data_IF_243565524082
#
_entry.id   IF_243565524082
#
_cell.length_a   1.000
_cell.length_b   1.000
_cell.length_c   1.000
_cell.angle_alpha   90.00
_cell.angle_beta   90.00
_cell.angle_gamma   90.00
#
_symmetry.space_group_name_H-M   'P 1'
#
loop_
_entity.id
_entity.type
_entity.pdbx_description
1 polymer ?
#
# COMPACT_ATOMS: atom_id res chain seq x y z
N UNK A 1 2.07 10.16 19.37
CA UNK A 1 0.83 10.58 19.15
C UNK A 1 -0.10 11.79 19.47
N UNK A 2 0.46 12.71 19.19
CA UNK A 2 0.00 14.32 19.24
C UNK A 2 -0.94 14.33 17.69
N UNK A 3 0.10 14.13 16.52
CA UNK A 3 -0.48 13.81 15.07
C UNK A 3 -1.49 12.72 15.16
N UNK A 4 -1.52 11.94 15.79
CA UNK A 4 -2.67 11.14 15.45
C UNK A 4 -4.24 11.29 16.03
N UNK A 5 -3.92 11.84 17.25
CA UNK A 5 -5.03 12.57 17.53
C UNK A 5 -5.41 14.07 16.96
N UNK A 6 -4.69 14.76 16.38
CA UNK A 6 -4.71 15.77 15.48
C UNK A 6 -5.60 15.18 14.43
N UNK A 7 -4.63 14.46 13.80
CA UNK A 7 -5.43 13.97 11.98
C UNK A 7 -6.54 13.84 12.62
N UNK A 8 -7.27 12.65 13.57
CA UNK A 8 -8.25 11.80 13.80
C UNK A 8 -9.10 13.23 14.83
N UNK A 9 -8.82 14.31 14.74
CA UNK A 9 -10.01 15.25 15.06
C UNK A 9 -10.36 15.93 13.85
N UNK A 10 -9.76 16.77 13.37
CA UNK A 10 -9.30 17.28 11.42
C UNK A 10 -10.32 16.66 10.43
N UNK A 11 -10.29 15.32 10.73
CA UNK A 11 -11.10 14.38 9.63
C UNK A 11 -12.56 13.83 10.28
N UNK A 12 -12.28 14.13 11.51
CA UNK A 12 -13.87 13.88 11.76
C UNK A 12 -14.48 15.07 11.85
N UNK A 13 -14.27 16.32 12.25
CA UNK A 13 -14.62 17.47 12.25
C UNK A 13 -14.98 18.01 10.41
N UNK A 14 -14.01 17.79 9.97
CA UNK A 14 -13.80 18.46 8.46
C UNK A 14 -14.99 17.35 7.65
N UNK A 15 -15.16 16.17 7.82
CA UNK A 15 -16.10 15.45 7.55
C UNK A 15 -17.67 15.54 8.21
N UNK A 16 -17.86 16.13 9.24
CA UNK A 16 -19.13 16.95 9.66
C UNK A 16 -19.12 17.71 8.97
N UNK A 17 -18.47 18.87 9.04
CA UNK A 17 -18.64 19.98 8.16
C UNK A 17 -19.12 19.96 6.55
N UNK A 18 -18.11 19.03 5.75
CA UNK A 18 -18.63 18.74 4.46
C UNK A 18 -20.22 18.05 4.71
N UNK A 19 -20.35 17.20 5.22
CA UNK A 19 -21.66 16.95 5.68
C UNK A 19 -22.76 17.95 5.69
N UNK A 20 -22.18 18.70 6.54
CA UNK A 20 -23.78 20.00 6.82
C UNK A 20 -23.66 21.08 5.86
N UNK A 21 -22.47 21.02 5.00
CA UNK A 21 -22.23 22.35 4.19
C UNK A 21 -23.57 22.39 3.27
N UNK A 22 -24.39 23.37 3.30
CA UNK A 22 -25.48 23.64 1.97
C UNK A 22 -24.78 23.90 0.88
N UNK A 23 -24.11 24.43 0.09
CA UNK A 23 -23.75 24.58 -0.99
C UNK A 23 -22.26 24.18 -1.50
N UNK A 24 -22.39 23.34 -2.97
CA UNK A 24 -20.63 23.31 -3.38
C UNK A 24 -19.62 23.79 -2.78
N UNK A 25 -19.25 25.05 -2.52
CA UNK A 25 -18.07 25.36 -2.05
C UNK A 25 -17.68 25.26 -0.82
N UNK A 26 -18.98 25.32 0.01
CA UNK A 26 -18.75 24.65 1.66
C UNK A 26 -17.75 23.39 1.61
N UNK A 27 -18.44 22.29 0.94
CA UNK A 27 -18.02 21.58 0.88
C UNK A 27 -16.80 21.14 0.08
N UNK A 28 -16.88 21.80 -0.80
CA UNK A 28 -15.56 21.47 -1.67
C UNK A 28 -14.46 22.34 -0.69
N UNK A 29 -14.44 23.31 -0.16
CA UNK A 29 -13.46 24.14 1.15
C UNK A 29 -12.81 22.87 2.00
N UNK A 30 -14.24 22.77 2.82
CA UNK A 30 -13.76 21.65 4.11
C UNK A 30 -12.78 20.59 3.28
N UNK A 31 -13.65 19.85 2.24
CA UNK A 31 -12.25 18.22 1.85
C UNK A 31 -10.77 18.71 1.22
N UNK A 32 -10.68 19.99 0.96
CA UNK A 32 -9.56 20.47 0.35
C UNK A 32 -8.70 20.79 1.52
N UNK A 33 -9.35 21.97 2.26
CA UNK A 33 -8.91 21.87 3.93
C UNK A 33 -8.21 20.54 4.59
N UNK A 34 -8.77 19.43 4.58
CA UNK A 34 -8.61 18.25 5.02
C UNK A 34 -7.36 17.53 4.57
N UNK A 35 -7.85 17.68 3.16
CA UNK A 35 -6.51 16.83 2.32
C UNK A 35 -5.33 17.76 2.38
N UNK A 36 -5.47 19.19 2.34
CA UNK A 36 -4.10 19.71 2.28
C UNK A 36 -3.55 19.67 3.69
N UNK A 37 -4.17 19.67 4.87
CA UNK A 37 -3.48 19.67 6.43
C UNK A 37 -2.86 18.05 6.07
N UNK A 38 -3.71 17.10 5.69
CA UNK A 38 -3.11 15.64 5.68
C UNK A 38 -1.80 15.25 4.54
N UNK A 39 -2.14 16.03 3.49
CA UNK A 39 -0.85 15.90 2.93
C UNK A 39 0.44 16.71 2.95
N UNK A 40 0.44 18.01 3.62
CA UNK A 40 0.91 18.87 4.46
C UNK A 40 1.85 17.79 5.12
N UNK A 41 1.10 17.82 6.06
CA UNK A 41 2.00 16.63 7.57
C UNK A 41 2.84 15.43 6.72
N UNK A 42 2.37 15.25 5.67
CA UNK A 42 3.06 13.76 4.75
C UNK A 42 4.41 14.37 4.67
N UNK A 43 3.80 15.45 3.47
CA UNK A 43 5.59 16.51 3.11
C UNK A 43 6.45 16.80 4.39
N UNK A 44 5.87 17.71 5.49
CA UNK A 44 7.04 17.63 6.37
C UNK A 44 7.42 16.33 6.89
N UNK A 45 6.95 15.61 7.37
CA UNK A 45 7.47 14.79 8.42
C UNK A 45 7.85 13.27 6.96
N UNK A 46 7.76 13.11 5.97
CA UNK A 46 7.59 12.32 4.98
C UNK A 46 9.13 12.30 4.27
N UNK A 47 8.53 13.37 3.43
CA UNK A 47 9.31 13.76 2.14
C UNK A 47 10.24 15.30 2.61
N UNK A 48 10.00 15.80 3.64
CA UNK A 48 11.25 16.81 3.67
C UNK A 48 12.55 16.75 3.48
N UNK A 49 12.84 15.95 3.62
CA UNK A 49 14.55 15.70 3.64
C UNK A 49 14.92 15.28 2.29
N UNK A 50 13.96 14.35 1.80
CA UNK A 50 14.19 13.83 0.47
C UNK A 50 13.98 15.20 -0.66
N UNK A 51 13.47 16.31 -0.52
CA UNK A 51 12.96 16.90 -1.55
C UNK A 51 14.24 18.14 -1.26
N UNK A 52 14.47 18.65 -0.02
CA UNK A 52 15.49 19.69 0.16
C UNK A 52 16.83 18.95 0.12
N UNK A 53 17.43 17.46 0.25
CA UNK A 53 18.79 16.86 -0.13
C UNK A 53 18.73 16.62 -1.95
N UNK A 54 17.60 16.58 -2.56
CA UNK A 54 17.45 16.04 -3.64
C UNK A 54 17.68 17.55 -4.78
N UNK A 55 16.84 18.96 -3.91
CA UNK A 55 17.37 20.02 -4.62
C UNK A 55 18.65 20.67 -4.23
N UNK A 56 19.48 20.07 -2.87
CA UNK A 56 20.96 20.43 -2.74
C UNK A 56 21.72 20.00 -3.88
N UNK A 57 21.20 18.59 -4.12
CA UNK A 57 22.32 18.11 -4.89
C UNK A 57 22.50 18.45 -6.49
N UNK A 58 20.96 18.80 -6.79
CA UNK A 58 21.03 19.43 -8.11
C UNK A 58 21.22 21.31 -8.61
N UNK A 59 20.98 21.76 -7.25
CA UNK A 59 22.35 23.21 -7.32
C UNK A 59 23.21 22.84 -7.38
N UNK A 60 23.82 22.14 -6.53
CA UNK A 60 25.11 21.72 -6.11
C UNK A 60 25.80 21.51 -7.88
N UNK A 61 25.53 20.79 -8.27
CA UNK A 61 25.92 20.19 -9.67
C UNK A 61 26.08 21.76 -10.57
N UNK A 62 25.34 22.57 -9.99
CA UNK A 62 25.19 23.76 -11.08
C UNK A 62 26.13 25.49 -10.16
N UNK A 63 27.07 24.57 -9.63
CA UNK A 63 27.81 25.11 -8.24
C UNK A 63 27.42 26.13 -7.30
N UNK A 64 26.16 25.84 -7.06
CA UNK A 64 25.75 26.68 -6.09
C UNK A 64 25.79 26.15 -4.70
N UNK A 65 26.46 26.14 -3.65
CA UNK A 65 26.60 25.28 -2.38
C UNK A 65 25.23 26.35 -1.59
N UNK A 66 24.14 24.97 -1.33
CA UNK A 66 23.33 25.78 -0.48
C UNK A 66 23.22 24.56 1.01
N UNK A 67 23.30 25.03 2.16
CA UNK A 67 22.87 24.57 2.90
C UNK A 67 21.40 24.74 3.69
N UNK A 68 20.74 23.86 3.24
CA UNK A 68 19.53 23.93 4.03
C UNK A 68 19.60 22.69 5.57
N UNK A 69 18.78 23.00 6.36
CA UNK A 69 18.94 22.16 7.65
C UNK A 69 18.18 21.50 7.47
N UNK A 70 18.58 20.14 7.38
CA UNK A 70 17.50 18.86 7.63
C UNK A 70 17.05 18.38 8.46
N UNK A 71 15.33 18.43 9.27
CA UNK A 71 14.83 18.51 9.90
C UNK A 71 14.92 16.83 10.49
N UNK A 72 15.32 17.07 11.72
CA UNK A 72 15.46 15.59 12.29
C UNK A 72 14.13 15.07 13.33
N UNK A 73 13.65 15.08 12.41
CA UNK A 73 11.74 14.79 13.29
C UNK A 73 11.80 12.96 13.06
N UNK A 74 11.77 12.75 13.93
CA UNK A 74 11.35 11.38 14.11
C UNK A 74 9.89 10.98 13.35
N UNK A 75 9.91 10.02 12.26
CA UNK A 75 8.19 9.89 11.38
C UNK A 75 7.40 9.18 12.97
N UNK A 76 5.74 9.73 12.87
CA UNK A 76 5.45 8.87 13.89
C UNK A 76 4.82 8.07 12.67
N UNK A 77 5.07 6.63 13.97
CA UNK A 77 4.31 5.78 13.02
C UNK A 77 3.22 5.79 13.08
N UNK A 78 2.89 5.13 12.05
CA UNK A 78 1.48 4.70 11.19
C UNK A 78 0.67 6.19 10.76
N UNK A 79 2.01 7.20 10.23
CA UNK A 79 1.38 8.38 9.69
C UNK A 79 1.24 8.14 8.06
N UNK A 80 1.28 7.36 7.88
CA UNK A 80 0.91 6.75 5.87
C UNK A 80 -0.32 5.96 6.01
N UNK A 81 -0.82 5.22 7.23
CA UNK A 81 -2.00 4.35 7.36
C UNK A 81 -3.13 5.24 7.48
N UNK A 82 -2.71 6.23 8.60
CA UNK A 82 -3.65 6.72 9.35
C UNK A 82 -4.31 8.05 8.24
N UNK A 83 -3.42 8.44 7.59
CA UNK A 83 -3.79 9.54 6.64
C UNK A 83 -4.53 8.89 5.71
N UNK A 84 -4.47 8.20 5.13
CA UNK A 84 -5.00 7.40 4.37
C UNK A 84 -6.46 7.11 4.62
N UNK A 85 -6.77 6.53 6.16
CA UNK A 85 -7.90 6.54 6.76
C UNK A 85 -8.40 7.30 6.64
N UNK A 86 -7.97 8.80 7.26
CA UNK A 86 -8.90 10.22 7.29
C UNK A 86 -8.96 10.91 5.71
N UNK A 87 -8.18 10.26 5.02
CA UNK A 87 -8.96 10.95 3.67
C UNK A 87 -9.67 10.07 2.99
N UNK A 88 -9.59 8.66 3.22
CA UNK A 88 -10.66 7.75 2.86
C UNK A 88 -12.29 8.22 3.27
N UNK A 89 -12.14 8.24 4.37
CA UNK A 89 -13.38 9.05 5.42
C UNK A 89 -14.18 10.39 4.47
N UNK A 90 -13.25 11.21 4.57
CA UNK A 90 -13.40 12.59 3.86
C UNK A 90 -14.06 12.79 2.68
N UNK A 91 -13.21 11.96 1.90
CA UNK A 91 -13.44 11.63 0.49
C UNK A 91 -15.01 10.80 0.13
N UNK A 92 -15.19 9.88 1.23
CA UNK A 92 -16.51 9.20 0.85
C UNK A 92 -17.34 9.68 1.61
N UNK A 93 -17.43 10.84 2.35
CA UNK A 93 -18.57 11.61 2.47
C UNK A 93 -18.60 12.65 1.82
N UNK A 94 -17.86 13.09 0.98
CA UNK A 94 -18.15 14.80 0.27
C UNK A 94 -18.67 14.18 -1.39
N UNK A 95 -18.56 12.37 -1.54
CA UNK A 95 -19.09 11.73 -2.84
C UNK A 95 -20.48 11.27 -2.22
N UNK A 96 -20.92 11.42 -0.97
CA UNK A 96 -22.50 11.20 -0.53
C UNK A 96 -22.11 9.45 -0.33
N UNK A 97 -21.15 8.56 -0.41
CA UNK A 97 -21.24 7.19 -0.36
C UNK A 97 -21.23 6.38 1.43
N UNK A 98 -21.05 7.62 2.42
CA UNK A 98 -21.40 7.22 3.33
C UNK A 98 -21.54 8.50 4.30
N UNK A 99 -22.50 8.86 5.41
CA UNK A 99 -22.41 10.02 6.39
C UNK A 99 -21.10 9.45 7.46
N UNK A 100 -21.19 11.20 8.24
CA UNK A 100 -20.38 10.97 8.89
C UNK A 100 -20.56 10.50 10.33
N UNK A 101 -19.83 9.84 11.53
CA UNK A 101 -20.21 9.62 12.35
C UNK A 101 -20.47 10.83 13.50
N UNK A 102 -21.37 10.72 14.18
CA UNK A 102 -21.53 11.59 15.47
C UNK A 102 -20.97 11.54 16.80
N UNK A 103 -19.93 10.31 16.73
CA UNK A 103 -19.14 9.73 17.80
C UNK A 103 -18.40 9.49 17.76
N UNK A 104 -17.15 10.75 18.50
CA UNK A 104 -15.57 11.07 18.09
C UNK A 104 -15.21 9.70 18.81
N UNK A 105 -15.63 9.03 19.79
CA UNK A 105 -15.22 7.96 20.08
C UNK A 105 -14.75 6.78 19.41
N UNK A 106 -16.27 6.72 18.67
CA UNK A 106 -15.71 5.30 17.35
C UNK A 106 -15.62 5.91 16.21
N UNK A 107 -15.30 7.49 16.04
CA UNK A 107 -14.44 7.29 14.85
C UNK A 107 -12.68 7.68 15.31
N UNK A 108 -12.47 7.93 16.74
CA UNK A 108 -11.39 7.74 16.96
C UNK A 108 -10.42 6.11 17.41
N UNK A 109 -11.19 5.09 17.58
CA UNK A 109 -11.29 3.63 17.39
C UNK A 109 -11.13 3.52 15.42
N UNK A 110 -11.82 4.02 15.13
CA UNK A 110 -11.47 3.40 13.42
C UNK A 110 -10.04 4.24 12.66
N UNK A 111 -9.77 5.47 13.70
CA UNK A 111 -8.71 5.83 13.23
C UNK A 111 -7.36 5.00 13.54
N UNK A 112 -7.69 4.55 14.82
CA UNK A 112 -6.75 4.06 15.47
C UNK A 112 -6.54 2.52 16.27
N UNK A 113 -7.55 1.95 14.96
CA UNK A 113 -8.00 0.34 15.25
C UNK A 113 -6.00 -0.40 15.24
N UNK A 114 -5.82 -0.69 16.72
CA UNK A 114 -4.31 -1.36 16.69
C UNK A 114 -4.10 -2.44 15.87
N UNK A 115 -4.74 -3.28 15.77
CA UNK A 115 -4.53 -4.26 14.64
C UNK A 115 -4.03 -3.68 13.06
N UNK A 116 -4.30 -2.25 12.75
CA UNK A 116 -4.38 -2.10 11.72
C UNK A 116 -2.95 -0.83 11.62
N UNK A 117 -2.57 -0.24 12.97
CA UNK A 117 -2.20 1.21 13.14
C UNK A 117 -0.70 0.89 12.32
N UNK A 118 -0.45 0.24 11.92
CA UNK A 118 1.30 -0.14 11.77
C UNK A 118 1.85 -0.69 10.67
N UNK A 119 1.10 -1.69 10.51
CA UNK A 119 1.08 -2.99 9.24
C UNK A 119 -0.01 -3.38 8.28
N UNK A 120 -1.34 -2.63 8.87
CA UNK A 120 -2.28 -3.27 8.41
C UNK A 120 -3.01 -3.44 7.12
N UNK A 121 -4.30 -4.26 6.77
CA UNK A 121 -5.12 -3.39 5.54
C UNK A 121 -5.25 -1.89 5.43
N UNK A 122 -4.87 -1.08 4.48
CA UNK A 122 -5.63 0.50 4.59
C UNK A 122 -7.53 0.23 4.68
N UNK A 123 -7.89 0.28 5.25
CA UNK A 123 -9.28 -0.33 6.16
C UNK A 123 -10.26 1.46 5.38
N UNK A 124 -11.30 0.95 5.47
CA UNK A 124 -12.20 2.27 4.84
C UNK A 124 -13.57 2.67 5.81
N UNK A 125 -13.77 3.46 5.90
CA UNK A 125 -14.65 4.03 6.55
C UNK A 125 -15.99 3.26 6.83
N UNK A 126 -16.51 3.29 4.98
CA UNK A 126 -17.47 2.70 4.83
C UNK A 126 -17.88 1.00 4.81
N UNK A 127 -17.01 0.16 5.30
CA UNK A 127 -16.65 -1.22 6.23
C UNK A 127 -16.30 -1.10 7.37
N UNK A 128 -15.61 -0.68 7.83
CA UNK A 128 -15.26 -0.87 9.45
C UNK A 128 -15.82 -0.21 10.52
N UNK A 129 -16.66 1.01 10.37
CA UNK A 129 -16.91 2.05 10.95
C UNK A 129 -18.62 1.72 12.02
N UNK A 130 -19.28 1.16 10.38
CA UNK A 130 -20.87 0.39 10.81
C UNK A 130 -20.41 -0.96 11.58
N UNK A 131 -19.34 -1.62 11.64
CA UNK A 131 -18.74 -2.79 12.65
C UNK A 131 -18.54 -1.99 14.05
N UNK A 132 -18.14 -1.24 14.11
CA UNK A 132 -17.62 -0.46 15.80
C UNK A 132 -18.77 0.06 15.98
N UNK A 133 -20.15 0.53 14.74
CA UNK A 133 -21.19 1.64 15.61
C UNK A 133 -22.22 0.06 16.27
N UNK A 134 -21.56 -0.82 15.95
CA UNK A 134 -23.00 -2.11 16.31
C UNK A 134 -22.50 -2.95 17.26
N UNK A 135 -23.48 -3.17 18.34
CA UNK A 135 -22.93 -4.31 19.94
C UNK A 135 -21.93 -5.12 19.62
N UNK A 136 -20.82 -5.87 20.32
CA UNK A 136 -20.36 -6.77 19.77
C UNK A 136 -20.68 -7.69 20.67
N UNK A 137 -20.93 -8.95 20.25
CA UNK A 137 -21.13 -9.98 20.59
C UNK A 137 -19.88 -11.10 20.70
N UNK A 138 -19.64 -11.52 21.69
CA UNK A 138 -18.36 -12.43 21.48
C UNK A 138 -19.18 -14.27 20.70
N UNK A 139 -18.42 -14.41 19.31
CA UNK A 139 -18.46 -15.90 18.99
C UNK A 139 -17.13 -16.59 18.64
N UNK A 140 -17.55 -17.88 19.61
CA UNK A 140 -16.44 -18.95 19.88
C UNK A 140 -15.92 -19.65 18.66
N UNK A 141 -16.34 -19.91 17.47
CA UNK A 141 -16.02 -20.63 16.23
C UNK A 141 -15.24 -19.10 15.28
N UNK A 142 -15.91 -17.77 15.32
CA UNK A 142 -14.96 -16.65 15.03
C UNK A 142 -14.19 -16.62 15.62
N UNK A 143 -13.63 -16.67 17.09
CA UNK A 143 -12.29 -16.95 17.58
C UNK A 143 -11.50 -17.62 17.61
N UNK A 144 -12.33 -18.60 17.37
CA UNK A 144 -11.16 -20.20 16.91
C UNK A 144 -10.49 -19.78 15.92
N UNK A 145 -11.30 -19.29 14.51
CA UNK A 145 -10.62 -19.20 13.05
C UNK A 145 -10.20 -17.91 13.14
N UNK A 146 -9.72 -16.96 14.37
CA UNK A 146 -8.91 -15.59 14.51
C UNK A 146 -7.78 -16.18 14.76
N UNK A 147 -7.54 -17.08 15.71
CA UNK A 147 -6.70 -18.07 16.31
C UNK A 147 -5.71 -18.73 15.35
N UNK A 148 -6.47 -19.25 14.31
CA UNK A 148 -5.96 -19.94 13.40
C UNK A 148 -4.73 -19.37 12.24
N UNK A 149 -6.17 -18.16 12.33
CA UNK A 149 -5.03 -17.41 11.02
C UNK A 149 -3.93 -16.41 12.15
N UNK A 150 -4.32 -16.17 12.93
CA UNK A 150 -2.64 -15.36 13.88
C UNK A 150 -1.51 -16.69 13.88
N UNK A 151 -1.83 -17.99 14.07
CA UNK A 151 -0.84 -19.00 14.01
C UNK A 151 -0.51 -18.92 12.62
N UNK A 152 -1.35 -19.06 11.55
CA UNK A 152 -0.24 -19.04 10.29
C UNK A 152 0.30 -18.07 9.91
N UNK A 153 -0.25 -16.63 10.17
CA UNK A 153 0.56 -15.44 10.33
C UNK A 153 1.79 -15.60 10.94
N UNK A 154 1.70 -15.78 12.37
CA UNK A 154 3.15 -16.12 12.86
C UNK A 154 3.95 -17.20 12.43
N UNK A 155 3.74 -18.52 11.65
CA UNK A 155 4.25 -19.13 10.89
C UNK A 155 5.26 -18.36 9.40
N UNK A 156 4.18 -17.79 8.57
CA UNK A 156 4.51 -17.15 7.46
C UNK A 156 5.97 -16.27 8.21
N UNK A 157 5.68 -15.30 8.99
CA UNK A 157 6.90 -14.32 9.47
C UNK A 157 7.87 -15.11 10.08
N UNK A 158 7.61 -16.00 11.14
CA UNK A 158 8.48 -16.09 12.00
C UNK A 158 9.64 -17.18 11.06
N UNK A 159 8.63 -18.25 10.76
CA UNK A 159 9.57 -19.73 10.60
C UNK A 159 9.73 -19.90 9.22
N UNK A 160 9.49 -18.92 8.04
CA UNK A 160 9.74 -18.46 6.37
C UNK A 160 10.21 -16.79 6.67
N UNK A 161 9.77 -16.00 6.66
CA UNK A 161 10.29 -14.95 6.56
C UNK A 161 11.41 -14.15 7.13
N UNK A 162 11.73 -14.36 8.30
CA UNK A 162 13.43 -14.32 8.77
C UNK A 162 13.73 -15.10 8.53
N UNK A 163 13.66 -16.36 8.25
CA UNK A 163 14.98 -17.20 7.97
C UNK A 163 15.67 -16.69 6.18
N UNK A 164 14.46 -16.44 5.46
CA UNK A 164 14.67 -15.61 4.15
C UNK A 164 15.65 -14.51 3.91
N UNK A 165 14.93 -13.69 4.89
CA UNK A 165 15.92 -12.42 5.52
C UNK A 165 17.33 -12.91 5.85
N UNK A 166 17.56 -13.38 6.93
CA UNK A 166 18.82 -13.59 7.02
C UNK A 166 19.92 -13.85 5.55
N UNK A 167 19.44 -14.90 5.14
CA UNK A 167 20.25 -15.02 3.40
C UNK A 167 19.94 -13.91 2.51
N UNK A 168 18.86 -13.25 2.17
CA UNK A 168 18.87 -12.43 1.55
C UNK A 168 19.74 -11.11 1.94
N UNK A 169 19.31 -10.94 3.33
CA UNK A 169 20.32 -9.69 3.63
C UNK A 169 21.96 -10.02 3.61
N UNK A 170 22.33 -11.55 3.82
CA UNK A 170 23.82 -11.82 3.60
C UNK A 170 24.36 -11.71 1.92
N UNK A 171 23.24 -11.75 1.00
CA UNK A 171 23.54 -11.40 -0.23
C UNK A 171 23.34 -9.90 -1.19
N UNK A 172 22.73 -9.72 -0.54
CA UNK A 172 22.21 -7.80 -0.64
C UNK A 172 23.09 -7.42 -0.02
N UNK A 173 23.87 -7.83 1.20
CA UNK A 173 24.57 -6.22 1.60
C UNK A 173 26.23 -6.56 1.16
N UNK A 174 26.58 -7.77 0.62
CA UNK A 174 27.95 -8.01 0.12
C UNK A 174 27.35 -8.09 -1.61
N UNK A 175 26.85 -7.70 -2.30
CA UNK A 175 26.28 -7.90 -3.95
C UNK A 175 27.61 -8.29 -4.24
N UNK A 176 28.76 -7.32 -4.20
CA UNK A 176 29.77 -7.32 -5.13
C UNK A 176 31.03 -8.42 -5.26
N UNK A 177 30.65 -9.13 -4.07
CA UNK A 177 31.50 -10.32 -4.22
C UNK A 177 30.97 -11.54 -4.60
N UNK A 178 29.21 -11.48 -4.95
CA UNK A 178 28.51 -12.90 -5.02
C UNK A 178 28.30 -12.98 -7.02
N UNK A 179 28.05 -14.46 -7.50
CA UNK A 179 27.98 -14.08 -8.42
C UNK A 179 26.77 -14.21 -9.06
N UNK A 180 26.48 -13.89 -9.84
CA UNK A 180 24.95 -13.60 -10.67
C UNK A 180 23.68 -13.76 -9.62
N UNK A 181 24.25 -15.23 -9.77
CA UNK A 181 23.39 -16.67 -9.71
C UNK A 181 22.82 -16.81 -7.90
N UNK A 182 23.89 -16.22 -7.28
CA UNK A 182 23.56 -16.05 -5.84
C UNK A 182 22.68 -14.56 -5.97
N UNK A 183 22.61 -13.22 -6.37
CA UNK A 183 22.02 -12.47 -6.35
C UNK A 183 20.35 -12.72 -7.18
N UNK A 184 20.52 -13.60 -8.15
CA UNK A 184 18.95 -14.17 -8.39
C UNK A 184 18.47 -14.77 -7.51
N UNK A 185 19.13 -15.60 -6.52
CA UNK A 185 18.55 -16.32 -5.23
C UNK A 185 18.09 -15.57 -4.29
N UNK A 186 19.19 -14.69 -3.96
CA UNK A 186 18.52 -13.31 -3.02
C UNK A 186 17.59 -12.65 -3.57
N UNK A 187 17.47 -12.38 -4.44
CA UNK A 187 16.12 -11.70 -5.21
C UNK A 187 14.85 -12.85 -5.14
N UNK A 188 14.91 -13.91 -5.68
CA UNK A 188 13.96 -14.82 -4.76
C UNK A 188 13.59 -15.07 -3.31
N UNK A 189 14.64 -15.23 -2.74
CA UNK A 189 14.14 -14.85 -1.21
C UNK A 189 13.92 -14.03 -0.98
N UNK A 190 14.27 -12.56 -0.88
CA UNK A 190 13.52 -11.58 -1.16
C UNK A 190 12.28 -11.10 -0.93
N UNK A 191 11.90 -11.81 -2.45
CA UNK A 191 10.25 -11.86 -2.68
C UNK A 191 9.41 -12.74 -1.64
N UNK A 192 10.15 -13.92 -1.38
CA UNK A 192 9.42 -14.60 -0.09
C UNK A 192 9.43 -13.75 0.86
N UNK A 193 10.78 -13.51 1.29
CA UNK A 193 10.38 -12.52 2.42
C UNK A 193 9.67 -11.43 2.79
N UNK A 194 9.75 -10.77 1.58
CA UNK A 194 8.77 -9.46 1.61
C UNK A 194 7.38 -9.76 1.80
N UNK A 195 6.96 -10.90 1.00
CA UNK A 195 5.04 -11.57 0.53
C UNK A 195 5.08 -12.40 2.32
N UNK A 196 5.80 -13.04 2.82
CA UNK A 196 5.41 -13.89 4.05
C UNK A 196 5.55 -12.59 5.27
N UNK A 197 6.65 -11.91 5.22
CA UNK A 197 6.70 -10.77 6.11
C UNK A 197 5.11 -10.23 6.42
N UNK A 198 4.82 -9.45 5.14
CA UNK A 198 3.65 -8.76 5.19
C UNK A 198 2.60 -9.16 5.02
N UNK A 199 2.12 -10.66 4.26
CA UNK A 199 1.00 -11.34 4.37
C UNK A 199 0.42 -11.75 5.48
N UNK A 200 2.13 -12.37 6.69
CA UNK A 200 2.46 -12.68 8.02
C UNK A 200 1.65 -11.79 9.09
N UNK A 201 1.83 -10.62 9.02
CA UNK A 201 1.37 -9.07 9.50
C UNK A 201 -0.71 -8.86 9.50
N UNK A 202 -0.32 -9.04 7.96
CA UNK A 202 -1.71 -9.10 7.47
C UNK A 202 -2.40 -10.26 8.56
N UNK A 203 -2.36 -11.40 8.21
CA UNK A 203 -3.33 -12.31 8.65
C UNK A 203 -3.13 -12.20 10.48
N UNK A 204 -2.52 -12.00 10.71
CA UNK A 204 -2.22 -11.52 12.98
C UNK A 204 -3.43 -10.59 12.53
N UNK A 205 -3.02 -9.10 12.06
CA UNK A 205 -3.84 -8.50 12.42
C UNK A 205 -5.67 -9.01 11.75
N UNK A 206 -5.53 -9.37 10.46
CA UNK A 206 -7.16 -10.02 10.94
C UNK A 206 -7.65 -11.16 11.47
N UNK A 207 -6.52 -11.99 11.65
CA UNK A 207 -7.38 -12.78 13.13
C UNK A 207 -7.40 -12.25 14.40
N UNK A 208 -6.60 -11.04 14.77
CA UNK A 208 -7.02 -10.38 15.79
C UNK A 208 -8.12 -9.30 15.60
N UNK A 209 -8.62 -9.35 14.92
CA UNK A 209 -10.25 -8.47 14.78
C UNK A 209 -10.59 -9.23 14.41
N UNK A 210 -11.02 -10.31 14.39
CA UNK A 210 -12.11 -11.67 14.35
C UNK A 210 -12.11 -11.96 16.01
N UNK A 211 -11.40 -11.56 16.57
CA UNK A 211 -11.47 -12.02 18.56
C UNK A 211 -12.35 -10.53 18.85
N UNK A 212 -12.28 -9.36 18.01
CA UNK A 212 -13.04 -8.44 18.56
C UNK A 212 -14.34 -8.21 17.66
N UNK A 213 -14.83 -9.65 17.00
CA UNK A 213 -16.09 -9.86 15.79
C UNK A 213 -15.94 -8.48 14.68
N UNK A 214 -14.62 -8.28 14.52
CA UNK A 214 -14.66 -7.43 13.63
C UNK A 214 -14.03 -7.92 12.23
N UNK A 215 -14.11 -7.75 10.93
CA UNK A 215 -14.09 -8.49 9.62
C UNK A 215 -13.05 -7.16 8.98
N UNK A 216 -12.03 -7.35 8.78
CA UNK A 216 -10.95 -6.57 7.80
C UNK A 216 -10.69 -7.09 6.28
N UNK A 217 -10.59 -6.12 5.76
CA UNK A 217 -10.48 -6.58 4.35
C UNK A 217 -9.04 -7.60 3.89
N UNK A 218 -8.97 -8.10 2.67
CA UNK A 218 -7.27 -9.09 3.07
C UNK A 218 -6.68 -8.17 1.73
N UNK A 219 -5.70 -7.99 2.63
CA UNK A 219 -4.75 -7.49 1.41
C UNK A 219 -3.68 -8.45 0.62
N UNK A 220 -3.78 -9.65 0.72
CA UNK A 220 -3.26 -10.73 -0.36
C UNK A 220 -3.85 -11.93 -0.82
N UNK A 221 -3.62 -11.99 -1.89
CA UNK A 221 -4.44 -13.43 -2.52
C UNK A 221 -3.44 -14.42 -3.27
N UNK A 222 -2.58 -15.17 -3.06
CA UNK A 222 -1.34 -15.76 -3.80
C UNK A 222 -1.24 -14.95 -4.57
N UNK A 223 -0.07 -13.67 -4.82
CA UNK A 223 -0.15 -12.71 -5.52
C UNK A 223 0.83 -13.77 -6.91
N UNK A 224 1.72 -14.51 -5.89
CA UNK A 224 3.26 -14.60 -6.80
C UNK A 224 3.01 -16.20 -8.09
N UNK A 225 1.64 -16.59 -7.78
CA UNK A 225 0.89 -17.56 -8.66
C UNK A 225 -0.32 -16.84 -9.89
N UNK A 226 0.06 -15.40 -10.07
CA UNK A 226 -0.35 -14.88 -11.04
C UNK A 226 0.15 -15.30 -12.23
N UNK A 227 -0.87 -15.16 -13.64
CA UNK A 227 -0.78 -15.10 -15.01
C UNK A 227 0.01 -14.29 -15.71
N UNK A 228 -0.14 -13.10 -14.97
CA UNK A 228 0.36 -11.38 -16.00
C UNK A 228 0.15 -10.55 -14.65
N UNK A 229 0.89 -9.30 -14.72
CA UNK A 229 1.42 -8.50 -13.75
C UNK A 229 0.00 -7.34 -13.56
N UNK A 230 -1.15 -7.96 -14.02
CA UNK A 230 -2.55 -7.16 -13.68
C UNK A 230 -2.87 -8.15 -13.02
N UNK A 231 -3.13 -9.45 -12.84
CA UNK A 231 -3.50 -9.98 -12.01
C UNK A 231 -2.51 -10.24 -10.52
N UNK A 232 -1.62 -10.10 -10.95
CA UNK A 232 0.23 -9.85 -9.77
C UNK A 232 -1.09 -8.72 -8.78
N UNK A 233 -1.12 -7.37 -9.06
CA UNK A 233 -1.71 -6.12 -8.61
C UNK A 233 -2.87 -6.30 -8.01
N UNK A 234 -3.65 -7.33 -8.76
CA UNK A 234 -5.33 -7.25 -8.01
C UNK A 234 -4.96 -8.32 -6.64
N UNK A 235 -3.81 -9.04 -6.49
CA UNK A 235 -3.41 -9.82 -5.38
C UNK A 235 -2.26 -9.57 -4.73
N UNK A 236 -1.53 -8.59 -5.02
CA UNK A 236 -1.04 -7.92 -3.96
C UNK A 236 -0.93 -6.62 -3.43
N UNK A 237 -0.96 -6.42 -1.94
CA UNK A 237 -1.71 -4.86 -1.53
C UNK A 237 -2.86 -4.67 -1.63
N UNK A 238 -3.82 -5.73 -1.62
CA UNK A 238 -5.73 -5.32 -2.33
C UNK A 238 -6.02 -3.84 -1.61
N UNK A 239 -5.73 -3.95 -0.73
CA UNK A 239 -6.85 -2.47 0.18
C UNK A 239 -5.87 -1.39 -0.40
N UNK A 240 -4.45 -1.05 -0.51
CA UNK A 240 -3.71 -0.10 -0.95
C UNK A 240 -3.73 -0.03 -2.77
N UNK A 241 -4.29 -1.08 -3.09
CA UNK A 241 -4.47 -1.07 -4.73
C UNK A 241 -6.09 -0.27 -4.96
N UNK A 242 -6.60 -0.85 -3.97
CA UNK A 242 -8.25 -0.43 -4.02
C UNK A 242 -8.24 0.92 -4.23
N UNK A 243 -7.89 1.39 -2.56
CA UNK A 243 -7.77 2.77 -2.75
C UNK A 243 -7.16 3.56 -3.16
N UNK A 244 -5.76 3.26 -3.86
CA UNK A 244 -5.68 4.64 -5.38
C UNK A 244 -6.28 4.31 -6.54
N UNK A 245 -6.86 2.81 -6.68
CA UNK A 245 -7.92 2.78 -8.05
C UNK A 245 -9.33 3.64 -7.64
N UNK A 246 -9.94 3.96 -6.25
CA UNK A 246 -10.93 4.67 -6.03
C UNK A 246 -10.77 6.14 -6.04
N UNK A 247 -9.62 6.61 -5.21
CA UNK A 247 -9.77 7.62 -4.64
C UNK A 247 -8.66 8.83 -5.78
N UNK A 248 -8.13 7.84 -6.50
CA UNK A 248 -7.34 8.60 -7.77
C UNK A 248 -7.47 8.23 -9.12
N UNK A 249 -7.64 6.99 -9.43
CA UNK A 249 -7.58 6.41 -10.42
C UNK A 249 -8.97 6.80 -11.80
N UNK A 250 -10.33 6.67 -10.55
CA UNK A 250 -11.50 6.95 -11.18
C UNK A 250 -11.58 8.25 -10.95
N UNK A 251 -11.19 8.80 -10.23
CA UNK A 251 -11.46 10.30 -10.50
C UNK A 251 -10.36 10.77 -11.86
N UNK A 252 -9.57 10.55 -12.05
CA UNK A 252 -8.73 10.78 -12.97
C UNK A 252 -9.50 10.62 -14.62
N UNK A 253 -10.40 9.94 -14.77
CA UNK A 253 -11.79 8.82 -15.75
C UNK A 253 -11.28 7.44 -15.84
N UNK A 254 -10.65 6.91 -15.24
CA UNK A 254 -10.80 5.61 -14.91
C UNK A 254 -10.09 5.11 -16.42
N UNK A 255 -10.86 3.32 -16.40
CA UNK A 255 -10.79 2.85 -17.21
C UNK A 255 -11.77 3.68 -18.65
N UNK A 256 -12.41 4.54 -18.86
CA UNK A 256 -13.06 5.50 -19.57
C UNK A 256 -12.67 6.15 -20.44
N UNK A 257 -11.54 6.49 -20.20
CA UNK A 257 -10.83 7.43 -21.24
C UNK A 257 -9.87 6.79 -22.08
N UNK A 258 -9.34 7.61 -23.08
CA UNK A 258 -8.61 6.97 -24.39
C UNK A 258 -7.59 6.34 -23.80
N UNK A 259 -6.53 5.14 -24.53
CA UNK A 259 -4.93 4.52 -24.08
C UNK A 259 -4.57 5.55 -23.15
N UNK A 260 -3.85 6.76 -23.63
CA UNK A 260 -3.06 7.50 -23.60
C UNK A 260 -3.22 8.20 -22.26
N UNK A 261 -4.41 8.78 -22.37
CA UNK A 261 -4.71 8.74 -20.51
C UNK A 261 -4.78 7.77 -19.50
N UNK A 262 -5.01 6.43 -20.17
CA UNK A 262 -5.25 5.04 -19.03
C UNK A 262 -3.58 5.06 -19.03
N UNK A 263 -2.69 5.14 -19.67
CA UNK A 263 -1.27 4.68 -19.65
C UNK A 263 -1.06 5.88 -18.25
N UNK A 264 -1.39 7.18 -18.51
CA UNK A 264 -1.24 8.53 -17.75
C UNK A 264 -1.08 8.04 -16.54
N UNK A 265 -2.71 7.40 -16.48
CA UNK A 265 -3.84 7.51 -15.18
C UNK A 265 -2.87 5.89 -14.25
N UNK A 266 -2.40 5.00 -14.69
CA UNK A 266 -1.63 3.97 -14.58
C UNK A 266 -0.20 4.38 -14.30
N UNK A 267 0.45 5.34 -14.61
CA UNK A 267 1.94 5.65 -14.22
C UNK A 267 1.92 6.60 -12.64
N UNK A 268 0.82 7.26 -13.17
CA UNK A 268 0.34 8.39 -11.76
C UNK A 268 0.12 7.45 -10.49
N UNK A 269 -0.75 6.35 -10.60
CA UNK A 269 -0.97 5.28 -9.14
C UNK A 269 0.41 4.65 -8.92
N UNK A 270 1.50 4.14 -9.82
CA UNK A 270 2.53 3.56 -9.48
C UNK A 270 3.42 4.81 -9.22
N UNK A 271 3.45 5.72 -8.73
CA UNK A 271 4.75 6.88 -8.58
C UNK A 271 3.85 7.09 -7.25
N UNK A 272 2.56 7.71 -7.17
CA UNK A 272 2.24 7.89 -5.97
C UNK A 272 2.04 6.77 -5.07
N UNK A 273 1.98 5.21 -5.70
CA UNK A 273 2.06 4.06 -4.77
C UNK A 273 4.20 3.85 -4.42
N UNK A 274 4.66 4.66 -5.29
CA UNK A 274 6.25 4.54 -4.92
C UNK A 274 6.56 5.45 -3.78
N UNK A 275 5.95 6.40 -3.96
CA UNK A 275 6.26 8.12 -3.39
C UNK A 275 6.12 7.26 -2.04
N UNK A 276 4.53 6.77 -1.51
CA UNK A 276 3.31 6.18 -0.23
C UNK A 276 4.74 5.09 0.40
N UNK A 277 5.71 4.16 -0.42
CA UNK A 277 6.15 3.35 0.52
C UNK A 277 7.31 4.13 1.10
N UNK A 278 8.39 5.14 0.28
CA UNK A 278 9.49 5.97 0.82
C UNK A 278 9.70 6.96 0.36
N UNK A 279 10.95 7.68 0.33
CA UNK A 279 11.12 9.19 -0.34
C UNK A 279 12.56 8.49 -0.49
N UNK A 280 12.76 7.62 -1.70
CA UNK A 280 14.39 7.59 -2.25
C UNK A 280 13.58 7.41 -3.97
N UNK A 281 14.80 7.35 -4.72
CA UNK A 281 14.72 6.88 -5.95
C UNK A 281 14.00 6.18 -6.43
N UNK A 282 14.90 5.30 -5.86
CA UNK A 282 14.68 3.61 -6.23
C UNK A 282 12.98 3.63 -6.40
N UNK A 283 12.05 3.84 -5.37
CA UNK A 283 10.87 3.35 -5.54
C UNK A 283 10.08 4.20 -6.94
N UNK A 284 10.68 5.29 -7.03
CA UNK A 284 10.44 5.60 -8.07
C UNK A 284 10.74 5.14 -9.76
N UNK A 285 11.80 4.40 -9.70
CA UNK A 285 12.57 3.72 -10.63
C UNK A 285 11.44 2.13 -10.70
N UNK A 286 11.18 1.45 -9.39
CA UNK A 286 10.02 0.92 -9.30
C UNK A 286 8.74 1.00 -9.47
N UNK A 287 8.23 2.44 -9.69
CA UNK A 287 7.29 2.84 -9.64
C UNK A 287 7.50 2.93 -11.65
N UNK A 288 8.23 3.29 -12.25
CA UNK A 288 8.39 2.78 -14.07
C UNK A 288 8.10 1.24 -13.53
N UNK A 289 9.07 0.83 -13.73
CA UNK A 289 8.94 -0.50 -13.96
C UNK A 289 7.92 -1.37 -13.70
N UNK A 290 7.00 -0.83 -13.17
CA UNK A 290 6.20 -1.43 -12.88
C UNK A 290 5.28 -1.29 -14.26
N UNK A 291 4.65 0.36 -14.43
CA UNK A 291 4.21 0.86 -15.63
C UNK A 291 4.63 0.29 -16.73
N UNK A 292 5.55 -0.27 -16.89
CA UNK A 292 6.39 -0.45 -18.07
C UNK A 292 5.66 -1.78 -18.33
N UNK A 293 5.76 -2.55 -17.10
CA UNK A 293 5.43 -4.02 -17.32
C UNK A 293 3.93 -4.15 -17.68
N UNK A 294 2.86 -3.03 -16.98
CA UNK A 294 1.57 -3.47 -17.13
C UNK A 294 1.05 -3.09 -18.85
N UNK A 295 2.00 -2.31 -19.28
CA UNK A 295 2.04 -1.17 -20.52
C UNK A 295 1.09 -2.03 -21.36
N UNK A 296 1.87 -2.82 -21.68
CA UNK A 296 1.61 -4.43 -22.75
C UNK A 296 0.51 -4.81 -22.94
N UNK A 297 -0.26 -5.11 -21.40
CA UNK A 297 -1.62 -5.74 -20.94
C UNK A 297 -2.88 -4.45 -21.74
N UNK A 298 -2.60 -2.79 -21.09
CA UNK A 298 -3.13 -2.17 -21.07
C UNK A 298 -3.39 -1.74 -22.57
N UNK A 299 -2.28 -2.05 -23.73
CA UNK A 299 -2.25 -1.71 -25.15
C UNK A 299 -3.13 -2.80 -25.51
N UNK A 300 -3.38 -3.98 -25.62
CA UNK A 300 -3.95 -5.40 -25.83
C UNK A 300 -4.86 -5.79 -25.50
N UNK A 301 -5.82 -4.50 -24.13
CA UNK A 301 -7.17 -4.54 -23.60
C UNK A 301 -7.09 -5.83 -23.23
N UNK A 302 -6.21 -6.76 -22.74
CA UNK A 302 -5.88 -8.13 -22.03
C UNK A 302 -5.42 -8.21 -20.50
N UNK A 303 -5.80 -6.85 -20.21
CA UNK A 303 -5.51 -6.89 -18.67
C UNK A 303 -6.67 -7.45 -17.55
N UNK A 304 -7.56 -7.78 -18.14
CA UNK A 304 -9.07 -8.41 -17.78
C UNK A 304 -9.28 -10.03 -18.05
N UNK A 305 -8.31 -10.60 -18.45
CA UNK A 305 -8.77 -12.29 -19.17
C UNK A 305 -8.56 -12.95 -18.08
N UNK A 306 -7.50 -12.71 -16.70
CA UNK A 306 -7.01 -13.48 -15.55
C UNK A 306 -7.62 -13.16 -14.69
N UNK A 307 -9.27 -13.28 -14.18
CA UNK A 307 -10.25 -12.88 -13.25
C UNK A 307 -10.50 -13.72 -12.07
N UNK A 308 -10.14 -15.56 -13.18
CA UNK A 308 -10.47 -16.49 -11.99
C UNK A 308 -9.59 -16.89 -11.54
N UNK A 309 -9.60 -18.00 -10.15
CA UNK A 309 -8.57 -18.19 -9.77
C UNK A 309 -7.49 -19.46 -10.90
N UNK A 310 -6.31 -19.07 -10.82
CA UNK A 310 -5.67 -20.33 -11.81
C UNK A 310 -6.21 -22.29 -11.48
N UNK A 311 -5.76 -22.50 -12.25
CA UNK A 311 -5.99 -24.23 -12.68
C UNK A 311 -7.83 -24.03 -11.82
N UNK A 312 -8.86 -23.00 -12.09
CA UNK A 312 -9.79 -23.95 -12.09
C UNK A 312 -10.90 -25.24 -12.56
N UNK A 313 -11.19 -26.00 -11.44
CA UNK A 313 -11.79 -26.83 -11.92
C UNK A 313 -10.67 -28.23 -12.36
N UNK A 314 -8.95 -28.05 -12.02
CA UNK A 314 -8.05 -28.50 -12.17
C UNK A 314 -7.43 -28.61 -10.89
N UNK A 315 -5.92 -29.85 -10.89
CA UNK A 315 -5.49 -29.68 -9.73
C UNK A 315 -3.69 -28.64 -9.12
N UNK A 316 -3.55 -29.27 -11.22
CA UNK A 316 -2.47 -28.35 -11.26
C UNK A 316 -2.85 -27.41 -12.69
N UNK A 317 -1.77 -25.66 -12.63
CA UNK A 317 -2.06 -25.41 -13.50
C UNK A 317 -1.21 -25.79 -15.09
N UNK A 318 -1.66 -25.41 -16.32
CA UNK A 318 -1.36 -26.01 -17.67
C UNK A 318 -0.02 -24.88 -17.52
N UNK A 319 0.84 -26.29 -17.98
CA UNK A 319 2.34 -26.00 -18.70
C UNK A 319 2.47 -24.06 -19.38
N UNK A 320 1.71 -23.76 -20.31
CA UNK A 320 1.68 -22.58 -20.20
C UNK A 320 1.10 -21.41 -19.33
N UNK A 321 0.68 -21.95 -18.50
CA UNK A 321 0.39 -21.16 -17.40
C UNK A 321 1.23 -21.09 -16.10
N UNK A 322 1.72 -22.18 -15.98
CA UNK A 322 3.20 -22.34 -15.37
C UNK A 322 4.15 -21.32 -15.96
N UNK A 323 4.69 -21.36 -17.18
CA UNK A 323 5.17 -20.24 -17.86
C UNK A 323 4.92 -18.82 -17.28
N UNK A 324 3.77 -18.58 -17.57
CA UNK A 324 3.53 -17.37 -17.53
C UNK A 324 3.61 -16.74 -15.68
N UNK A 325 3.01 -17.44 -15.00
CA UNK A 325 3.39 -17.71 -13.66
C UNK A 325 4.98 -17.17 -13.27
N UNK A 326 5.58 -18.31 -13.63
CA UNK A 326 7.21 -18.10 -13.36
C UNK A 326 7.54 -17.02 -13.95
N UNK A 327 7.01 -16.12 -15.45
CA UNK A 327 7.62 -15.16 -15.98
C UNK A 327 6.72 -13.84 -15.15
N UNK A 328 6.12 -14.04 -14.84
CA UNK A 328 5.65 -12.77 -13.84
C UNK A 328 6.50 -13.03 -12.42
N UNK A 329 6.44 -13.72 -11.93
CA UNK A 329 7.21 -13.82 -10.45
C UNK A 329 8.93 -13.21 -10.81
N UNK A 330 8.84 -13.23 -11.81
CA UNK A 330 10.61 -13.07 -12.17
C UNK A 330 10.05 -11.66 -12.19
N UNK A 331 9.54 -10.58 -13.37
CA UNK A 331 9.32 -9.68 -13.46
C UNK A 331 8.88 -9.21 -12.50
N UNK A 332 8.36 -9.25 -11.18
CA UNK A 332 8.07 -9.08 -9.92
C UNK A 332 9.08 -8.84 -9.03
N UNK A 333 10.05 -9.92 -8.34
CA UNK A 333 10.91 -10.27 -8.14
C UNK A 333 11.93 -9.16 -8.59
N UNK A 334 12.20 -8.86 -9.87
CA UNK A 334 13.12 -8.07 -10.37
C UNK A 334 12.53 -6.57 -9.94
N UNK A 335 11.29 -6.40 -9.98
CA UNK A 335 11.22 -4.90 -9.21
C UNK A 335 11.13 -4.98 -7.89
N UNK A 336 11.19 -5.96 -7.12
CA UNK A 336 10.96 -5.81 -5.75
C UNK A 336 12.83 -5.70 -4.89
N UNK A 337 13.75 -6.28 -6.26
CA UNK A 337 14.77 -5.89 -6.05
C UNK A 337 15.48 -4.43 -6.02
N UNK A 338 14.85 -3.77 -6.74
CA UNK A 338 14.92 -2.14 -6.68
C UNK A 338 14.38 -1.79 -5.88
N UNK A 339 13.37 -2.45 -5.05
CA UNK A 339 12.49 -1.52 -4.11
C UNK A 339 13.54 -1.36 -2.86
N UNK A 340 13.84 -2.72 -2.77
CA UNK A 340 15.16 -3.64 -1.49
C UNK A 340 16.19 -2.41 -1.51
N UNK A 341 16.96 -2.13 -2.56
CA UNK A 341 18.15 -1.75 -3.13
C UNK A 341 18.28 -0.08 -1.92
N UNK A 342 19.76 0.44 -1.74
CA UNK A 342 19.68 1.18 -0.93
C UNK A 342 19.59 2.89 -1.42
N UNK A 343 20.40 2.27 -2.84
CA UNK A 343 19.98 3.75 -3.51
C UNK A 343 20.32 3.12 -5.08
N UNK A 344 20.26 3.93 -6.08
CA UNK A 344 20.03 3.35 -7.61
C UNK A 344 21.38 2.88 -8.16
N UNK A 345 22.69 2.90 -7.55
CA UNK A 345 24.20 2.69 -8.04
C UNK A 345 23.79 1.19 -7.64
N UNK A 346 23.46 0.82 -6.29
CA UNK A 346 23.39 -0.55 -5.78
C UNK A 346 21.94 -1.43 -6.67
N UNK A 347 21.35 -0.87 -7.23
CA UNK A 347 19.85 -1.36 -7.95
C UNK A 347 20.71 -1.54 -9.21
N UNK A 348 21.38 -1.30 -9.79
CA UNK A 348 22.10 -1.44 -11.19
C UNK A 348 23.16 -2.77 -11.16
N UNK A 349 23.99 -2.58 -10.03
CA UNK A 349 25.14 -3.55 -10.09
C UNK A 349 23.87 -4.92 -9.36
#
# INVERSE_FOLDING_TARGET
MFLLVFSTALDFFTGQKIYQAKDQRGKKFWLWLSVGINLGLLGVFKYYNFFVGSFISMVGEFGVNTSFSALNVILPVGISFYTFHGLSYVFDIYHGRTKPTDNFVNYSVFVSFFPLLVAGPIERATHLLPQIEKPRAFNYPQAVNGMRQILWGYFKKVAIADNCAEYSNMIFNDHAHYPGSALLLGSILFSIEMYCDFSGYSDIALGLARLFGMELLRNFAFPFFSRDIAEFWRRWHISLSSWFKDYVYIPLGGSKVNVWKRIRNTAIIFILSGLWHGAAWTYVVWAILNTLYILPLLLTKNNRNHMEIVAKGKLLPSFPDFLRMLLTFMLTALALTVFRSEDIVNAFH
#
